data_IF_952175169356
#
_entry.id   IF_952175169356
#
_cell.length_a   1.000
_cell.length_b   1.000
_cell.length_c   1.000
_cell.angle_alpha   90.00
_cell.angle_beta   90.00
_cell.angle_gamma   90.00
#
_symmetry.space_group_name_H-M   'P 1'
#
loop_
_entity.id
_entity.type
_entity.pdbx_description
1 polymer ?
#
# COMPACT_ATOMS: atom_id res chain seq x y z
N UNK A 1 28.47 -3.59 11.05
CA UNK A 1 28.01 -3.11 9.53
C UNK A 1 28.31 -3.72 8.35
N UNK A 2 29.36 -4.67 8.37
CA UNK A 2 29.82 -5.62 7.10
C UNK A 2 28.51 -6.57 6.71
N UNK A 3 28.04 -6.88 8.05
CA UNK A 3 26.59 -8.36 8.16
C UNK A 3 25.16 -6.87 7.37
N UNK A 4 25.39 -6.21 7.53
CA UNK A 4 24.12 -5.25 6.83
C UNK A 4 23.93 -5.02 5.54
N UNK A 5 25.68 -5.09 4.83
CA UNK A 5 25.99 -4.80 3.41
C UNK A 5 25.59 -5.83 3.10
N UNK A 6 25.88 -7.14 3.43
CA UNK A 6 25.72 -8.35 3.15
C UNK A 6 25.23 -8.86 3.20
N UNK A 7 23.64 -8.74 4.25
CA UNK A 7 22.22 -8.54 3.82
C UNK A 7 21.17 -8.17 2.98
N UNK A 8 21.84 -6.75 2.23
CA UNK A 8 21.54 -5.68 1.70
C UNK A 8 21.71 -6.54 0.36
N UNK A 9 22.91 -6.67 -0.22
CA UNK A 9 23.27 -7.54 -1.44
C UNK A 9 22.68 -8.68 -1.12
N UNK A 10 22.71 -9.72 -0.51
CA UNK A 10 21.98 -11.35 -0.63
C UNK A 10 20.21 -10.48 -1.18
N UNK A 11 19.75 -9.51 -0.44
CA UNK A 11 18.26 -9.10 -0.82
C UNK A 11 18.12 -8.55 -2.60
N UNK A 12 19.02 -7.60 -2.78
CA UNK A 12 19.21 -7.67 -4.06
C UNK A 12 19.14 -8.41 -4.79
N UNK A 13 20.04 -9.47 -5.16
CA UNK A 13 20.22 -11.04 -6.39
C UNK A 13 18.79 -11.69 -5.64
N UNK A 14 18.07 -12.07 -4.56
CA UNK A 14 16.77 -12.39 -4.29
C UNK A 14 15.67 -11.75 -4.83
N UNK A 15 15.72 -10.17 -5.09
CA UNK A 15 14.39 -9.70 -5.55
C UNK A 15 14.90 -9.79 -7.26
N UNK A 16 16.27 -9.74 -7.82
CA UNK A 16 16.61 -10.03 -9.20
C UNK A 16 16.10 -11.17 -9.66
N UNK A 17 16.48 -12.51 -9.16
CA UNK A 17 15.76 -13.61 -9.22
C UNK A 17 14.21 -13.70 -9.05
N UNK A 18 13.92 -12.99 -8.52
CA UNK A 18 12.26 -12.95 -8.30
C UNK A 18 11.57 -12.18 -9.51
N UNK A 19 12.15 -10.95 -9.86
CA UNK A 19 11.91 -10.61 -11.13
C UNK A 19 12.10 -11.08 -12.70
N UNK A 20 12.79 -11.89 -12.59
CA UNK A 20 13.38 -12.82 -13.57
C UNK A 20 12.82 -13.90 -13.88
N UNK A 21 12.14 -14.72 -12.45
CA UNK A 21 11.64 -15.45 -12.55
C UNK A 21 10.08 -15.73 -12.96
N UNK A 22 9.25 -14.33 -12.66
CA UNK A 22 8.01 -13.57 -12.90
C UNK A 22 7.90 -13.09 -14.19
N UNK A 23 8.98 -12.92 -14.85
CA UNK A 23 8.72 -12.13 -16.01
C UNK A 23 8.21 -12.57 -17.36
N UNK A 24 7.98 -13.86 -17.27
CA UNK A 24 7.56 -14.28 -18.41
C UNK A 24 5.61 -14.84 -18.55
N UNK A 25 5.76 -15.35 -17.67
CA UNK A 25 4.77 -15.22 -16.51
C UNK A 25 3.65 -13.77 -16.78
N UNK A 26 4.20 -12.95 -16.17
CA UNK A 26 3.56 -11.52 -16.38
C UNK A 26 3.60 -10.69 -17.90
N UNK A 27 4.42 -11.63 -18.70
CA UNK A 27 3.99 -11.16 -20.17
C UNK A 27 2.53 -11.83 -21.07
N UNK A 28 2.85 -12.66 -20.23
CA UNK A 28 1.74 -13.72 -21.22
C UNK A 28 0.29 -13.44 -20.23
N UNK A 29 0.89 -13.14 -18.88
CA UNK A 29 -0.29 -13.32 -17.96
C UNK A 29 -1.31 -14.08 -17.87
N UNK A 30 -0.64 -15.24 -17.73
CA UNK A 30 -1.03 -16.61 -17.16
C UNK A 30 -1.61 -16.18 -15.91
N UNK A 31 -1.24 -15.70 -15.03
CA UNK A 31 -2.15 -15.14 -13.81
C UNK A 31 -1.20 -14.04 -13.41
N UNK A 32 -2.10 -13.11 -12.60
CA UNK A 32 -2.26 -11.48 -12.11
C UNK A 32 -1.13 -11.53 -11.09
N UNK A 33 -1.13 -12.75 -10.66
CA UNK A 33 -0.21 -12.76 -9.05
C UNK A 33 1.23 -13.10 -9.66
N UNK A 34 1.88 -12.86 -10.74
CA UNK A 34 3.12 -12.61 -11.23
C UNK A 34 3.04 -11.04 -11.30
N UNK A 35 2.41 -10.36 -11.81
CA UNK A 35 2.58 -8.67 -11.35
C UNK A 35 2.31 -8.19 -10.14
N UNK A 36 1.31 -9.11 -8.84
CA UNK A 36 1.24 -8.59 -7.99
C UNK A 36 3.07 -8.73 -6.81
N UNK A 37 4.21 -10.11 -7.50
CA UNK A 37 4.95 -10.46 -6.80
C UNK A 37 5.92 -9.79 -6.94
N UNK A 38 6.11 -9.38 -8.23
CA UNK A 38 7.46 -7.98 -9.06
C UNK A 38 6.85 -6.91 -8.59
N UNK A 39 6.18 -6.49 -8.10
CA UNK A 39 5.60 -5.37 -7.71
C UNK A 39 6.44 -5.25 -5.98
N UNK A 40 5.87 -6.73 -5.63
CA UNK A 40 6.69 -6.95 -4.03
C UNK A 40 8.11 -6.91 -4.61
N UNK A 41 8.75 -7.35 -4.70
CA UNK A 41 10.12 -7.50 -5.16
C UNK A 41 10.54 -5.86 -5.67
N UNK A 42 10.16 -5.51 -6.54
CA UNK A 42 10.46 -4.02 -6.47
C UNK A 42 10.77 -3.08 -5.24
N UNK A 43 9.42 -3.35 -4.51
CA UNK A 43 9.10 -2.64 -3.30
C UNK A 43 10.26 -2.55 -2.46
N UNK A 44 10.40 -4.11 -2.45
CA UNK A 44 11.84 -5.05 -1.27
C UNK A 44 12.97 -4.28 -1.87
N UNK A 45 13.66 -4.11 -3.02
CA UNK A 45 14.69 -3.85 -3.33
C UNK A 45 15.06 -2.33 -3.42
N UNK A 46 13.56 -1.47 -3.28
CA UNK A 46 13.84 -0.15 -3.02
C UNK A 46 14.54 0.09 -1.50
N UNK A 47 13.44 -0.47 -1.07
CA UNK A 47 13.85 -0.36 1.19
C UNK A 47 15.32 -1.27 1.19
N UNK A 48 15.56 -2.12 0.55
CA UNK A 48 17.21 -2.58 0.45
C UNK A 48 18.20 -1.41 0.38
N UNK A 49 18.07 -0.87 -1.07
CA UNK A 49 18.90 0.30 -1.63
C UNK A 49 19.07 1.44 -0.20
N UNK A 50 17.50 1.90 0.36
CA UNK A 50 18.07 3.01 1.02
C UNK A 50 18.61 2.53 2.57
N UNK A 51 18.59 0.98 2.58
CA UNK A 51 19.53 0.67 4.52
C UNK A 51 20.48 0.45 3.95
N UNK A 52 21.34 0.76 2.83
CA UNK A 52 22.96 1.00 2.58
C UNK A 52 23.18 -0.12 1.60
N UNK A 53 23.82 1.07 0.06
CA UNK A 53 24.94 0.97 -1.00
C UNK A 53 24.41 2.10 -1.92
N UNK A 54 25.20 2.91 -1.88
CA UNK A 54 25.44 4.08 -2.74
C UNK A 54 25.22 3.21 -4.38
N UNK A 55 23.99 3.24 -4.78
CA UNK A 55 24.12 3.04 -5.91
C UNK A 55 23.25 3.63 -6.64
N UNK A 56 23.87 4.68 -7.48
CA UNK A 56 23.42 5.85 -7.87
C UNK A 56 22.18 5.45 -9.25
N UNK A 57 20.85 6.19 -9.29
CA UNK A 57 20.20 5.66 -10.25
C UNK A 57 19.24 4.54 -10.48
N UNK A 58 19.89 3.42 -9.30
CA UNK A 58 19.07 1.78 -9.35
C UNK A 58 17.32 2.70 -8.71
N UNK A 59 17.51 3.36 -7.74
CA UNK A 59 16.31 3.62 -7.09
C UNK A 59 15.35 4.20 -8.40
N UNK A 60 15.95 5.31 -9.03
CA UNK A 60 15.45 5.58 -10.15
C UNK A 60 14.83 4.64 -11.46
N UNK A 61 15.35 3.78 -11.49
CA UNK A 61 15.07 2.77 -12.75
C UNK A 61 14.04 1.48 -11.70
N UNK A 62 14.22 1.27 -10.53
CA UNK A 62 13.54 0.56 -9.64
C UNK A 62 11.90 1.19 -9.73
N UNK A 63 11.78 2.17 -9.32
CA UNK A 63 10.90 3.30 -9.42
C UNK A 63 10.31 3.52 -11.15
N UNK A 64 10.81 3.53 -11.75
CA UNK A 64 10.44 3.40 -13.09
C UNK A 64 9.43 1.97 -13.66
N UNK A 65 10.46 1.08 -13.55
CA UNK A 65 9.51 -0.50 -13.25
C UNK A 65 8.26 -0.35 -12.34
N UNK A 66 8.71 -0.23 -11.12
CA UNK A 66 7.66 -0.04 -10.04
C UNK A 66 6.14 0.85 -10.69
N UNK A 67 6.22 2.09 -11.26
CA UNK A 67 5.03 2.81 -12.15
C UNK A 67 4.54 1.65 -13.16
N UNK A 68 5.20 0.93 -13.68
CA UNK A 68 4.58 0.63 -15.30
C UNK A 68 3.88 -1.19 -14.58
N UNK A 69 4.72 -1.54 -13.38
CA UNK A 69 3.80 -3.08 -12.93
C UNK A 69 2.92 -2.26 -12.18
N UNK A 70 3.03 -1.42 -11.36
CA UNK A 70 1.72 -0.22 -10.82
C UNK A 70 0.56 -0.17 -11.11
N UNK A 71 0.82 0.29 -12.74
CA UNK A 71 -0.46 0.81 -13.05
C UNK A 71 -1.62 -0.44 -13.73
N UNK A 72 -0.90 -1.93 -13.74
CA UNK A 72 -1.76 -3.30 -14.13
C UNK A 72 -2.30 -3.59 -12.66
N UNK A 73 -0.97 -3.96 -11.97
CA UNK A 73 -1.67 -4.06 -10.40
C UNK A 73 -2.70 -3.08 -9.80
N UNK A 74 -2.69 -2.09 -9.73
CA UNK A 74 -3.66 -0.49 -9.22
C UNK A 74 -5.29 -1.64 -9.78
N UNK A 75 -5.42 -1.47 -11.34
CA UNK A 75 -6.45 -1.57 -12.04
C UNK A 75 -7.06 -3.02 -11.70
N UNK A 76 -5.84 -4.03 -11.77
CA UNK A 76 -6.40 -5.45 -10.97
C UNK A 76 -7.54 -5.74 -9.85
N UNK A 77 -6.87 -4.75 -8.62
CA UNK A 77 -7.19 -4.28 -7.64
C UNK A 77 -8.35 -3.76 -7.85
N UNK A 78 -8.39 -2.66 -7.94
CA UNK A 78 -9.86 -2.22 -8.23
C UNK A 78 -11.14 -3.14 -8.77
N UNK A 79 -10.71 -3.69 -10.40
CA UNK A 79 -11.50 -4.08 -10.84
C UNK A 79 -12.63 -5.66 -9.89
N UNK A 80 -11.43 -6.01 -9.65
CA UNK A 80 -11.25 -7.25 -8.86
C UNK A 80 -12.62 -6.98 -7.11
N UNK A 81 -12.28 -5.72 -7.16
CA UNK A 81 -12.80 -5.20 -5.24
C UNK A 81 -14.33 -5.05 -5.93
N UNK A 82 -14.27 -4.10 -7.05
CA UNK A 82 -15.93 -3.79 -7.73
C UNK A 82 -16.57 -4.98 -7.98
N UNK A 83 -15.95 -5.96 -8.76
CA UNK A 83 -16.45 -7.35 -8.77
C UNK A 83 -16.86 -7.86 -7.55
N UNK A 84 -16.22 -8.12 -6.76
CA UNK A 84 -16.64 -8.63 -5.33
C UNK A 84 -17.57 -7.80 -4.70
N UNK A 85 -17.92 -6.91 -5.06
CA UNK A 85 -19.24 -5.61 -4.67
C UNK A 85 -20.30 -6.39 -5.21
N UNK A 86 -20.30 -6.91 -6.57
CA UNK A 86 -21.21 -7.20 -7.16
C UNK A 86 -22.30 -8.62 -6.32
N UNK A 87 -21.16 -9.41 -5.72
CA UNK A 87 -21.35 -10.46 -5.62
C UNK A 87 -22.94 -10.82 -4.74
N UNK A 88 -23.75 -11.54 -5.19
CA UNK A 88 -25.38 -11.36 -4.84
C UNK A 88 -26.75 -10.59 -5.90
N UNK A 89 -26.00 -9.91 -6.78
CA UNK A 89 -26.51 -9.67 -7.69
C UNK A 89 -27.17 -10.64 -8.68
N UNK A 90 -28.22 -10.08 -9.35
CA UNK A 90 -28.58 -11.54 -10.68
C UNK A 90 -28.05 -11.38 -11.65
N UNK A 91 -28.34 -12.33 -12.62
CA UNK A 91 -27.43 -12.51 -14.10
C UNK A 91 -27.48 -10.87 -14.77
N UNK A 92 -28.25 -10.21 -15.50
CA UNK A 92 -28.73 -9.12 -15.38
C UNK A 92 -28.04 -8.27 -15.14
N UNK A 93 -27.69 -7.82 -13.56
CA UNK A 93 -27.44 -6.76 -13.26
C UNK A 93 -25.83 -7.10 -13.19
N UNK A 94 -25.51 -8.38 -13.16
CA UNK A 94 -23.69 -8.77 -13.24
C UNK A 94 -23.35 -8.02 -14.79
N UNK A 95 -24.34 -8.09 -15.65
CA UNK A 95 -24.17 -8.22 -16.69
C UNK A 95 -24.10 -6.73 -16.99
N UNK A 96 -24.85 -5.73 -16.58
CA UNK A 96 -24.55 -3.97 -16.34
C UNK A 96 -23.59 -3.91 -15.57
N UNK A 97 -23.18 -4.76 -14.55
CA UNK A 97 -21.91 -4.08 -13.68
C UNK A 97 -20.73 -4.17 -14.74
N UNK A 98 -20.23 -5.48 -15.71
CA UNK A 98 -19.30 -5.13 -16.56
C UNK A 98 -19.38 -4.82 -17.70
N UNK A 99 -20.68 -4.10 -17.83
CA UNK A 99 -21.16 -2.76 -19.09
C UNK A 99 -20.30 -1.89 -18.64
N UNK A 100 -20.85 -1.50 -16.79
CA UNK A 100 -20.09 0.21 -16.21
C UNK A 100 -18.62 -0.20 -15.70
N UNK A 101 -17.99 -1.53 -15.84
CA UNK A 101 -16.44 -1.73 -15.80
C UNK A 101 -15.60 -1.75 -16.78
N UNK A 102 -16.28 -1.52 -18.27
CA UNK A 102 -16.03 -1.76 -19.64
C UNK A 102 -14.41 -0.92 -20.08
N UNK A 103 -14.76 0.40 -19.00
CA UNK A 103 -13.38 1.54 -19.24
C UNK A 103 -12.29 1.30 -18.45
N UNK A 104 -12.72 0.53 -17.29
CA UNK A 104 -11.54 0.30 -16.53
C UNK A 104 -10.65 -1.10 -17.50
N UNK A 105 -11.42 -2.09 -17.92
CA UNK A 105 -10.68 -3.60 -18.40
C UNK A 105 -10.28 -2.61 -19.61
N UNK A 106 -10.42 -1.88 -20.54
CA UNK A 106 -9.75 -1.41 -21.40
C UNK A 106 -8.71 -0.44 -20.95
N UNK A 107 -8.61 -0.04 -19.96
CA UNK A 107 -7.61 0.82 -19.65
C UNK A 107 -6.61 -0.46 -18.92
N UNK A 108 -7.20 -1.43 -18.02
CA UNK A 108 -6.05 -2.55 -17.82
C UNK A 108 -5.35 -2.91 -18.92
N UNK A 109 -6.26 -3.58 -20.41
CA UNK A 109 -5.22 -3.61 -21.50
C UNK A 109 -4.29 -2.90 -21.70
N UNK A 110 -4.74 -1.60 -21.88
CA UNK A 110 -3.34 -0.69 -22.30
C UNK A 110 -2.24 -0.54 -21.76
N UNK A 111 -2.56 -0.79 -20.04
CA UNK A 111 -1.10 -0.55 -19.26
C UNK A 111 -0.64 -1.95 -19.01
N UNK A 112 -1.54 -2.95 -19.61
CA UNK A 112 -0.49 -4.28 -19.78
C UNK A 112 0.17 -4.62 -20.94
N UNK A 113 -0.14 -3.47 -21.82
CA UNK A 113 0.44 -3.96 -23.36
C UNK A 113 2.02 -2.71 -23.43
N UNK A 114 1.79 -1.59 -22.13
CA UNK A 114 2.60 -1.33 -22.05
C UNK A 114 3.72 -1.77 -21.14
N UNK A 115 3.29 -2.53 -19.83
CA UNK A 115 3.78 -3.06 -19.13
C UNK A 115 4.63 -4.39 -19.74
N UNK A 116 4.14 -5.00 -21.12
CA UNK A 116 4.85 -5.99 -21.99
C UNK A 116 5.84 -5.39 -22.14
N UNK A 117 5.86 -4.12 -22.88
CA UNK A 117 6.49 -3.67 -23.89
C UNK A 117 8.13 -3.13 -22.95
N UNK A 118 7.65 -2.66 -21.80
CA UNK A 118 8.69 -2.55 -20.75
C UNK A 118 9.45 -3.31 -20.27
N UNK A 119 8.95 -5.02 -20.10
CA UNK A 119 9.50 -5.49 -19.99
C UNK A 119 10.29 -6.28 -20.86
N UNK A 120 10.27 -5.94 -22.02
CA UNK A 120 10.93 -6.45 -23.37
C UNK A 120 12.12 -5.60 -23.72
N UNK A 121 11.96 -4.43 -23.10
CA UNK A 121 12.78 -3.54 -23.20
C UNK A 121 14.50 -4.25 -23.16
N UNK A 122 15.62 -3.12 -23.78
CA UNK A 122 16.69 -3.39 -23.59
C UNK A 122 17.39 -2.71 -21.96
N UNK A 123 16.14 -1.64 -21.33
CA UNK A 123 16.45 -0.64 -20.03
C UNK A 123 16.01 -2.20 -19.39
N UNK A 124 15.13 -2.75 -19.11
CA UNK A 124 15.01 -3.87 -18.48
C UNK A 124 15.62 -5.06 -17.89
N UNK A 125 16.24 -5.13 -19.40
CA UNK A 125 17.77 -6.26 -18.71
C UNK A 125 18.78 -5.57 -17.85
N UNK A 126 19.08 -3.80 -18.60
CA UNK A 126 20.26 -3.56 -18.17
C UNK A 126 20.00 -3.58 -16.40
N UNK A 127 18.35 -3.53 -16.19
CA UNK A 127 18.23 -3.09 -14.20
C UNK A 127 18.54 -4.54 -14.18
N UNK A 128 18.44 -5.56 -14.61
CA UNK A 128 18.20 -6.71 -13.93
C UNK A 128 20.01 -7.03 -13.41
N UNK A 129 20.38 -6.57 -14.90
CA UNK A 129 21.80 -7.08 -14.66
C UNK A 129 22.63 -6.21 -13.58
N UNK A 130 21.99 -4.59 -13.41
CA UNK A 130 22.86 -3.89 -12.55
C UNK A 130 22.04 -4.26 -10.75
N UNK A 131 21.12 -4.76 -11.31
CA UNK A 131 20.87 -5.14 -9.92
C UNK A 131 21.50 -6.29 -9.46
N UNK A 132 22.14 -7.30 -10.37
CA UNK A 132 22.81 -8.50 -10.08
C UNK A 132 24.70 -8.14 -9.57
N UNK A 133 24.96 -6.84 -10.08
CA UNK A 133 26.38 -6.43 -10.33
C UNK A 133 26.12 -5.45 -9.03
N UNK A 134 25.27 -4.97 -8.57
CA UNK A 134 24.74 -4.11 -7.07
C UNK A 134 25.15 -5.24 -5.72
N UNK A 135 24.70 -6.91 -6.29
CA UNK A 135 25.09 -7.49 -5.16
C UNK A 135 26.01 -8.30 -5.32
N UNK A 136 26.71 -7.99 -6.01
CA UNK A 136 28.31 -8.82 -6.22
C UNK A 136 29.57 -8.23 -6.02
N UNK A 137 29.34 -6.91 -6.65
CA UNK A 137 30.42 -5.74 -6.55
C UNK A 137 31.08 -5.57 -4.66
N UNK A 138 32.06 -6.13 -5.14
CA UNK A 138 32.84 -6.17 -3.67
C UNK A 138 33.42 -4.18 -2.69
N UNK A 139 32.87 -3.42 -3.49
CA UNK A 139 33.23 -1.99 -3.21
C UNK A 139 33.22 -1.85 -1.50
N UNK A 140 34.14 -2.22 -0.70
CA UNK A 140 34.31 -1.44 0.49
C UNK A 140 33.87 0.41 0.52
N UNK A 141 32.82 0.21 1.61
CA UNK A 141 32.09 1.41 1.71
C UNK A 141 32.88 2.24 2.53
N UNK A 142 33.53 3.15 2.52
CA UNK A 142 34.21 3.99 3.61
C UNK A 142 33.17 4.46 4.70
N UNK A 143 33.14 4.17 5.79
CA UNK A 143 32.19 3.76 7.07
C UNK A 143 32.59 5.22 7.96
N UNK A 144 31.50 5.86 7.77
CA UNK A 144 31.17 7.21 8.97
C UNK A 144 30.65 6.69 10.10
N UNK A 145 31.10 6.46 11.35
CA UNK A 145 30.45 5.86 12.59
C UNK A 145 29.23 6.92 12.96
N UNK A 146 27.91 7.03 13.36
CA UNK A 146 27.51 7.33 13.40
C UNK A 146 26.43 6.12 14.72
N UNK A 147 27.54 5.68 15.72
CA UNK A 147 26.62 5.40 16.82
C UNK A 147 25.59 6.39 17.43
N UNK A 148 24.51 6.59 16.84
CA UNK A 148 23.42 6.95 18.22
C UNK A 148 22.93 6.28 18.44
N UNK A 149 23.25 6.08 20.04
CA UNK A 149 22.05 5.76 20.73
C UNK A 149 21.04 5.83 20.75
N UNK A 150 19.73 5.10 20.83
CA UNK A 150 18.55 5.36 20.42
C UNK A 150 17.94 5.99 21.86
N UNK A 151 17.41 7.04 21.07
CA UNK A 151 16.70 7.97 22.34
C UNK A 151 15.73 6.87 22.78
N UNK A 152 15.11 7.61 24.00
CA UNK A 152 14.58 6.46 25.14
C UNK A 152 13.08 6.09 24.06
N UNK A 153 13.33 4.83 24.30
CA UNK A 153 12.28 4.30 23.04
C UNK A 153 10.97 4.92 23.20
N UNK A 154 10.64 5.30 24.33
CA UNK A 154 8.96 5.97 24.53
C UNK A 154 8.99 7.29 24.17
N UNK A 155 10.26 8.11 24.12
CA UNK A 155 10.07 9.68 23.46
C UNK A 155 9.73 9.40 21.82
N UNK A 156 10.18 8.26 20.98
CA UNK A 156 10.10 8.30 19.19
C UNK A 156 8.30 7.95 19.39
N UNK A 157 8.24 7.72 19.89
CA UNK A 157 6.29 6.84 19.95
C UNK A 157 5.61 8.23 20.50
N UNK A 158 5.74 8.48 21.45
CA UNK A 158 4.85 9.94 22.20
C UNK A 158 4.97 10.90 21.09
N UNK A 159 5.50 11.44 20.80
CA UNK A 159 5.06 12.95 19.57
C UNK A 159 3.99 12.28 18.60
N UNK A 160 4.16 11.29 17.57
CA UNK A 160 3.50 10.38 16.82
C UNK A 160 2.00 10.55 17.30
N UNK A 161 1.69 9.90 18.68
CA UNK A 161 0.99 9.51 19.01
C UNK A 161 -0.02 10.54 19.79
N UNK A 162 1.16 12.07 20.80
CA UNK A 162 -0.05 13.06 20.78
C UNK A 162 -0.13 13.96 19.83
N UNK A 163 0.34 13.89 18.49
CA UNK A 163 -0.34 14.38 17.12
C UNK A 163 -1.60 13.47 16.31
N UNK A 164 -1.70 12.26 16.89
CA UNK A 164 -2.42 11.39 16.21
C UNK A 164 -3.85 11.81 17.53
N UNK A 165 -4.04 12.06 18.61
CA UNK A 165 -4.83 12.04 19.83
C UNK A 165 -5.20 14.07 19.19
N UNK A 166 -4.67 14.38 19.14
CA UNK A 166 -5.07 16.29 18.54
C UNK A 166 -5.34 16.10 17.51
N UNK A 167 -5.09 15.49 16.36
CA UNK A 167 -6.06 15.49 15.00
C UNK A 167 -7.01 14.46 15.52
N UNK A 168 -7.16 13.80 15.87
CA UNK A 168 -8.81 13.24 16.19
C UNK A 168 -9.60 14.30 17.23
N UNK A 169 -9.26 14.85 18.25
CA UNK A 169 -9.71 15.91 18.98
C UNK A 169 -10.40 16.69 18.24
N UNK A 170 -9.42 17.17 17.01
CA UNK A 170 -10.31 18.15 16.41
C UNK A 170 -11.37 17.90 15.14
N UNK A 171 -11.88 16.46 15.39
CA UNK A 171 -12.79 15.70 14.72
C UNK A 171 -14.01 16.24 15.33
N UNK A 172 -15.38 16.94 14.62
CA UNK A 172 -16.22 16.46 15.22
C UNK A 172 -17.04 15.60 14.83
N UNK A 173 -18.41 15.19 14.99
CA UNK A 173 -18.97 14.12 15.34
C UNK A 173 -19.25 13.15 13.86
N UNK A 174 -19.39 14.02 12.83
CA UNK A 174 -19.26 13.24 11.68
C UNK A 174 -18.05 14.23 10.58
N UNK A 175 -17.00 13.98 11.27
CA UNK A 175 -16.09 14.41 9.94
C UNK A 175 -15.95 14.34 8.74
N UNK A 176 -15.43 15.34 7.82
CA UNK A 176 -15.35 15.16 6.14
C UNK A 176 -14.43 13.64 6.14
N UNK A 177 -14.77 13.27 4.84
CA UNK A 177 -13.86 12.07 4.43
C UNK A 177 -12.21 12.14 4.47
N UNK A 178 -11.99 13.30 3.78
CA UNK A 178 -10.51 13.74 3.90
C UNK A 178 -9.77 13.83 5.12
N UNK A 179 -10.77 14.37 6.15
CA UNK A 179 -10.15 14.65 7.72
C UNK A 179 -10.21 13.34 8.15
N UNK A 180 -10.86 12.31 7.73
CA UNK A 180 -10.51 10.55 8.16
C UNK A 180 -9.27 10.04 7.45
N UNK A 181 -8.88 10.82 6.07
CA UNK A 181 -7.82 10.29 5.43
C UNK A 181 -6.58 10.76 6.58
N UNK A 182 -6.64 12.08 6.27
CA UNK A 182 -5.16 12.40 7.44
C UNK A 182 -5.30 11.91 8.52
N UNK A 183 -5.88 11.15 9.56
CA UNK A 183 -6.11 10.77 10.61
C UNK A 183 -5.59 9.45 10.72
N UNK A 184 -5.28 8.82 9.28
CA UNK A 184 -5.35 7.16 9.17
C UNK A 184 -3.48 7.63 8.63
N UNK A 185 -3.11 9.04 8.04
CA UNK A 185 -1.61 9.24 8.06
C UNK A 185 -1.35 9.32 9.23
N UNK A 186 -2.19 10.23 9.80
CA UNK A 186 -1.30 9.89 12.01
C UNK A 186 -0.86 8.43 12.04
N UNK A 187 -1.88 7.87 12.24
CA UNK A 187 -1.69 6.54 12.67
C UNK A 187 -0.75 5.96 11.86
N UNK A 188 -0.30 5.70 10.78
CA UNK A 188 0.47 5.19 9.95
C UNK A 188 1.81 5.79 10.56
N UNK A 189 1.82 6.60 10.74
CA UNK A 189 3.31 7.32 11.13
C UNK A 189 3.36 6.82 12.83
N UNK A 190 2.27 7.00 13.41
CA UNK A 190 2.46 5.96 15.00
C UNK A 190 3.17 4.43 15.01
N UNK A 191 2.21 4.11 13.98
CA UNK A 191 2.67 2.29 13.83
C UNK A 191 4.40 2.07 13.20
N UNK A 192 4.37 3.39 12.41
CA UNK A 192 5.84 3.18 12.28
C UNK A 192 7.22 3.48 13.07
N UNK A 193 6.67 4.20 14.02
CA UNK A 193 7.53 4.90 15.25
C UNK A 193 7.61 3.44 15.93
N UNK A 194 6.21 2.76 16.20
CA UNK A 194 6.21 1.98 17.12
C UNK A 194 6.90 0.28 16.11
N UNK A 195 7.01 0.31 15.44
CA UNK A 195 7.98 -0.53 14.64
C UNK A 195 9.21 -0.58 14.42
N UNK A 196 9.85 0.52 14.50
CA UNK A 196 10.83 1.23 14.72
C UNK A 196 11.32 0.70 16.03
N UNK A 197 10.67 0.56 16.65
CA UNK A 197 11.08 0.52 18.43
C UNK A 197 10.72 -1.03 18.53
N UNK A 198 10.50 -2.18 17.94
CA UNK A 198 10.30 -2.90 17.99
C UNK A 198 11.48 -4.26 18.47
N UNK A 199 12.91 -3.92 17.81
CA UNK A 199 13.94 -4.38 17.98
C UNK A 199 14.18 -4.93 19.95
N UNK A 200 13.96 -4.17 20.05
CA UNK A 200 13.49 -4.27 22.28
C UNK A 200 12.45 -4.89 22.60
N UNK A 201 11.58 -5.35 21.62
CA UNK A 201 10.22 -6.56 22.13
C UNK A 201 9.54 -6.89 23.45
N UNK A 202 9.44 -5.71 23.85
CA UNK A 202 8.30 -5.30 25.25
C UNK A 202 7.28 -5.61 24.12
N UNK A 203 6.35 -6.41 25.01
CA UNK A 203 4.92 -7.43 25.11
C UNK A 203 3.68 -6.01 24.80
N UNK A 204 4.09 -4.89 25.28
CA UNK A 204 3.43 -3.44 25.05
C UNK A 204 3.93 -2.81 23.12
N UNK A 205 4.77 -3.07 22.98
CA UNK A 205 5.25 -2.36 21.89
C UNK A 205 4.46 -3.18 21.26
N UNK A 206 4.60 -4.21 20.97
CA UNK A 206 3.71 -5.20 20.16
C UNK A 206 1.79 -4.74 19.92
N UNK A 207 1.15 -5.21 21.24
CA UNK A 207 0.41 -4.22 21.37
C UNK A 207 0.02 -3.21 21.13
N UNK A 208 0.23 -1.94 20.89
CA UNK A 208 0.59 -0.36 20.18
C UNK A 208 0.34 -0.73 18.16
N UNK A 209 1.64 -1.64 17.75
CA UNK A 209 1.28 -1.89 16.84
C UNK A 209 0.30 -3.05 16.09
N UNK A 210 0.04 -3.94 17.20
CA UNK A 210 -1.93 -4.36 17.04
C UNK A 210 -2.89 -3.12 16.63
N UNK A 211 -3.48 -2.96 17.76
CA UNK A 211 -4.16 -1.59 18.07
C UNK A 211 -4.11 -0.54 16.52
N UNK A 212 -3.08 -0.23 16.56
CA UNK A 212 -2.77 0.55 15.51
C UNK A 212 -3.29 0.19 14.22
N UNK A 213 -2.77 -1.20 13.94
CA UNK A 213 -2.63 -1.63 12.59
C UNK A 213 -4.75 -2.28 12.37
N UNK A 214 -5.48 -2.36 13.66
CA UNK A 214 -6.45 -2.61 13.51
C UNK A 214 -7.70 -1.10 12.69
N UNK A 215 -7.11 -0.02 13.76
CA UNK A 215 -7.08 1.83 13.68
C UNK A 215 -7.34 1.95 12.48
N UNK A 216 -5.73 1.65 11.73
CA UNK A 216 -5.81 1.67 10.25
C UNK A 216 -6.55 1.42 8.94
N UNK A 217 -7.00 -0.34 9.35
CA UNK A 217 -7.08 -1.30 8.45
C UNK A 217 -9.00 -0.31 8.15
N UNK A 218 -9.59 -0.47 9.31
CA UNK A 218 -10.56 0.41 9.83
C UNK A 218 -10.93 1.81 8.83
N UNK A 219 -9.94 2.86 8.79
CA UNK A 219 -9.94 3.70 8.41
C UNK A 219 -9.12 3.79 6.56
N UNK A 220 -8.45 2.48 6.57
CA UNK A 220 -8.17 1.67 5.15
C UNK A 220 -9.52 1.63 4.40
N UNK A 221 -10.53 0.85 5.00
CA UNK A 221 -11.58 0.45 4.58
C UNK A 221 -12.94 1.47 4.05
N UNK A 222 -12.24 2.51 5.16
CA UNK A 222 -13.48 3.54 5.00
C UNK A 222 -12.70 4.41 3.42
N UNK A 223 -11.87 4.32 3.80
CA UNK A 223 -10.98 5.11 2.47
C UNK A 223 -10.89 4.75 0.90
N UNK A 224 -10.72 3.41 1.06
CA UNK A 224 -11.26 2.25 -0.30
C UNK A 224 -12.46 2.39 -0.67
N UNK A 225 -13.89 2.80 0.27
CA UNK A 225 -15.24 2.99 0.43
C UNK A 225 -15.35 4.15 -1.02
N UNK A 226 -14.69 5.21 -0.27
CA UNK A 226 -14.75 6.42 -0.68
C UNK A 226 -13.88 6.63 -2.20
N UNK A 227 -13.33 5.99 -2.29
CA UNK A 227 -12.39 5.91 -4.33
C UNK A 227 -13.62 5.03 -4.77
N UNK A 228 -13.59 3.88 -4.25
CA UNK A 228 -14.69 3.16 -4.87
C UNK A 228 -16.04 4.13 -5.16
N UNK A 229 -17.25 4.40 -4.41
CA UNK A 229 -18.12 5.45 -4.64
C UNK A 229 -17.40 6.29 -5.62
N UNK A 230 -16.68 6.88 -5.95
CA UNK A 230 -16.09 8.24 -6.77
C UNK A 230 -15.98 7.84 -7.87
N UNK A 231 -14.70 6.06 -7.95
CA UNK A 231 -15.19 5.19 -9.57
C UNK A 231 -16.07 5.23 -10.11
N UNK A 232 -17.14 4.70 -9.22
CA UNK A 232 -18.50 3.87 -9.75
C UNK A 232 -19.08 5.18 -10.56
N UNK A 233 -19.23 6.21 -9.74
CA UNK A 233 -19.48 7.67 -10.42
C UNK A 233 -18.98 7.87 -11.43
N UNK A 234 -17.51 8.37 -11.59
CA UNK A 234 -16.20 8.66 -12.41
C UNK A 234 -17.18 7.67 -14.19
N UNK A 235 -17.15 6.13 -13.79
CA UNK A 235 -17.35 5.50 -15.03
C UNK A 235 -18.72 5.25 -15.43
N UNK A 236 -19.83 5.54 -14.89
CA UNK A 236 -21.31 6.17 -14.87
C UNK A 236 -21.14 7.58 -15.88
N UNK A 237 -20.31 7.87 -15.89
CA UNK A 237 -20.66 9.65 -16.31
C UNK A 237 -19.58 9.80 -17.52
N UNK A 238 -18.26 8.94 -17.58
CA UNK A 238 -17.87 8.42 -18.72
C UNK A 238 -18.28 7.88 -19.72
N UNK A 239 -19.33 6.67 -19.88
CA UNK A 239 -20.68 6.50 -20.59
C UNK A 239 -21.51 7.10 -21.09
N UNK A 240 -21.54 8.11 -20.75
CA UNK A 240 -21.96 9.22 -21.71
C UNK A 240 -24.20 8.78 -21.40
N UNK A 241 -24.12 9.65 -22.35
CA UNK A 241 -26.07 9.75 -22.45
C UNK A 241 -26.35 8.20 -23.54
N UNK A 242 -27.66 7.81 -23.12
CA UNK A 242 -28.61 6.21 -23.38
C UNK A 242 -27.68 5.29 -22.90
N UNK A 243 -26.77 5.11 -21.66
CA UNK A 243 -26.57 3.77 -21.22
C UNK A 243 -28.03 3.11 -20.69
N UNK A 244 -27.63 2.21 -20.28
CA UNK A 244 -29.11 1.11 -20.27
C UNK A 244 -29.38 1.66 -18.77
N UNK A 245 -30.93 1.56 -18.41
CA UNK A 245 -31.50 1.76 -17.03
C UNK A 245 -30.98 0.84 -16.41
N UNK A 246 -30.73 -0.80 -16.65
CA UNK A 246 -29.92 -1.47 -15.89
C UNK A 246 -28.35 -1.30 -15.24
N UNK A 247 -27.99 -0.35 -16.29
CA UNK A 247 -26.10 -0.07 -15.78
C UNK A 247 -26.47 1.00 -14.78
N UNK A 248 -27.15 1.78 -14.68
CA UNK A 248 -27.32 3.21 -13.62
C UNK A 248 -28.35 2.68 -12.32
N UNK A 249 -28.92 1.00 -12.35
CA UNK A 249 -29.28 0.69 -11.33
C UNK A 249 -28.12 -0.11 -10.68
N UNK A 250 -27.29 -0.94 -11.33
CA UNK A 250 -26.32 -1.58 -11.21
C UNK A 250 -25.57 -0.20 -10.32
N UNK A 251 -25.24 0.56 -10.97
CA UNK A 251 -24.32 1.14 -10.25
C UNK A 251 -24.92 1.79 -9.29
N UNK A 252 -25.98 1.94 -9.34
CA UNK A 252 -26.59 2.64 -7.94
C UNK A 252 -26.64 1.94 -6.99
N UNK A 253 -27.02 0.30 -6.72
CA UNK A 253 -27.04 -0.40 -6.04
C UNK A 253 -25.22 -0.52 -5.37
N UNK A 254 -24.53 -0.61 -6.41
CA UNK A 254 -22.95 -0.33 -5.45
C UNK A 254 -22.45 0.84 -5.03
N UNK A 255 -22.78 1.72 -5.46
CA UNK A 255 -22.71 2.83 -4.33
C UNK A 255 -23.18 3.01 -3.30
N UNK A 256 -24.60 2.66 -3.26
CA UNK A 256 -25.37 2.29 -1.61
C UNK A 256 -24.73 1.24 -1.14
N UNK A 257 -23.99 0.15 -1.34
CA UNK A 257 -22.72 -0.91 -0.55
C UNK A 257 -21.83 0.17 -0.58
N UNK A 258 -21.17 0.77 -1.24
CA UNK A 258 -19.77 1.34 -0.51
C UNK A 258 -20.56 2.72 0.54
N UNK A 259 -21.24 3.38 0.66
CA UNK A 259 -22.05 4.06 1.52
C UNK A 259 -21.97 2.78 3.12
N UNK A 260 -22.98 2.15 2.87
CA UNK A 260 -23.14 1.18 3.91
C UNK A 260 -21.36 0.83 4.43
N UNK A 261 -20.59 0.96 3.28
CA UNK A 261 -19.59 0.37 4.12
C UNK A 261 -19.11 1.89 4.80
N UNK A 262 -18.52 2.69 4.41
CA UNK A 262 -17.92 4.05 5.36
C UNK A 262 -19.25 4.18 6.30
N UNK A 263 -20.42 3.87 6.03
CA UNK A 263 -21.14 4.19 7.38
C UNK A 263 -20.72 3.12 8.68
N UNK A 264 -20.28 1.69 8.36
CA UNK A 264 -19.52 1.19 9.34
C UNK A 264 -18.71 1.79 9.92
N UNK A 265 -17.46 2.05 8.62
CA UNK A 265 -16.22 1.96 9.63
C UNK A 265 -16.49 3.07 9.99
N UNK A 266 -16.98 4.40 9.61
CA UNK A 266 -17.24 5.23 10.67
C UNK A 266 -17.76 5.30 11.90
N UNK A 267 -18.39 4.42 12.15
CA UNK A 267 -19.25 3.66 13.71
C UNK A 267 -17.61 3.33 14.76
N UNK A 268 -16.86 2.75 14.06
CA UNK A 268 -15.70 1.82 14.87
C UNK A 268 -14.31 2.65 14.85
N UNK A 269 -13.98 3.51 14.65
CA UNK A 269 -12.61 4.04 14.41
C UNK A 269 -12.51 4.78 15.64
N UNK A 270 -13.48 5.74 16.10
CA UNK A 270 -13.26 5.92 17.44
C UNK A 270 -13.34 4.82 18.80
N UNK A 271 -14.05 4.12 18.77
CA UNK A 271 -13.55 2.73 19.56
C UNK A 271 -11.97 2.20 19.67
N UNK A 272 -11.49 2.29 18.36
CA UNK A 272 -10.22 1.04 17.83
C UNK A 272 -9.50 2.44 18.31
N UNK A 273 -9.35 3.80 17.90
CA UNK A 273 -8.70 5.30 18.31
C UNK A 273 -8.54 4.93 19.58
N UNK A 274 -9.22 5.08 20.90
CA UNK A 274 -9.16 4.08 22.51
C UNK A 274 -8.32 3.71 22.88
N UNK A 275 -8.39 2.52 22.07
CA UNK A 275 -7.74 1.28 22.54
C UNK A 275 -6.57 1.57 21.61
N UNK A 276 -6.28 2.28 20.52
CA UNK A 276 -4.77 2.70 20.62
C UNK A 276 -4.04 3.85 21.39
N UNK A 277 -4.98 4.79 21.93
CA UNK A 277 -4.40 5.36 23.11
C UNK A 277 -4.18 4.71 24.47
N UNK A 278 -5.20 3.94 25.20
CA UNK A 278 -4.84 3.17 26.02
C UNK A 278 -3.68 2.21 25.86
N UNK A 279 -3.38 1.78 24.43
CA UNK A 279 -2.05 0.79 24.49
C UNK A 279 -1.02 2.10 24.29
N UNK A 280 -1.12 2.61 23.72
CA UNK A 280 0.26 4.07 23.97
C UNK A 280 0.50 4.24 25.54
N UNK A 281 -0.49 4.97 26.24
CA UNK A 281 -0.59 5.01 28.01
C UNK A 281 0.41 4.20 28.63
N UNK A 282 -0.33 3.08 28.13
CA UNK A 282 0.49 2.13 29.18
C UNK A 282 2.13 1.78 28.82
N UNK A 283 2.60 1.95 27.38
CA UNK A 283 3.81 2.66 27.64
C UNK A 283 4.51 3.70 28.19
N UNK A 284 4.13 4.28 28.45
CA UNK A 284 4.48 6.01 29.24
C UNK A 284 4.57 6.09 30.41
N UNK A 285 3.50 4.92 31.23
CA UNK A 285 2.93 5.05 32.92
C UNK A 285 4.21 4.37 33.61
N UNK A 286 5.42 4.07 33.08
CA UNK A 286 6.24 3.11 33.58
C UNK A 286 7.82 3.21 33.24
N UNK A 287 8.00 4.47 32.63
CA UNK A 287 8.80 5.67 32.62
C UNK A 287 9.50 6.82 34.09
N UNK A 288 9.44 5.20 34.99
CA UNK A 288 11.29 5.70 35.11
C UNK A 288 11.78 4.19 35.70
N UNK A 289 13.26 4.19 36.39
CA UNK A 289 14.29 3.09 36.15
C UNK A 289 14.63 2.54 35.23
#
# INVERSE_FOLDING_TARGET
MTELVEQVRARLLAQAEELTTRTEGAREGSDPEHVHQMRVAVRRARAALKAGLPTPGLDAELKWLGASLGAVRDLDVQLDSLRARAVGFDEDELAAVETLLHGLVVQRRAARQTMRRVLRSKRYRKLLDALREAATSATAVPVEDTEDEPPALISVVRKPHRKLMRAAEALGENPPDDDLHELRIHGKRLRYAAEMAEPAARKRIKALVSATKEFQDVLGDHQDAVIAEETIRGLLTDLGDGVPVTVVFAAGRLVERERARKAHCRTQWRPLLTEVDLAAQSLFDRAPE
#
